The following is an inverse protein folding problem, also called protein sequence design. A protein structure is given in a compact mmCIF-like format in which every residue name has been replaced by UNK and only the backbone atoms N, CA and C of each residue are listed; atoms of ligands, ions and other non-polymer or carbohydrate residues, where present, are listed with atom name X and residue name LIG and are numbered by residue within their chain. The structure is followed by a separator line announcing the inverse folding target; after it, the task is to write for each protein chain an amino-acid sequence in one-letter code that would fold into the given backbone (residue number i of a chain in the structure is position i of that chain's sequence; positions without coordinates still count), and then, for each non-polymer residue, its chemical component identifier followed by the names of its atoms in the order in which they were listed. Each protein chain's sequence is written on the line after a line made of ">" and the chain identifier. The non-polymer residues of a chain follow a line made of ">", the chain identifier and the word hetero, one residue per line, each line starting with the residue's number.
data_IF_388230421172
#
_entry.id   IF_388230421172
#
_cell.length_a   1.000
_cell.length_b   1.000
_cell.length_c   1.000
_cell.angle_alpha   90.00
_cell.angle_beta   90.00
_cell.angle_gamma   90.00
#
_symmetry.space_group_name_H-M   'P 1'
#
loop_
_entity.id
_entity.type
_entity.pdbx_description
1 polymer ?
#
# COMPACT_ATOMS: atom_id res chain seq x y z
N UNK A 1 11.92 2.74 2.34
CA UNK A 1 11.39 1.25 2.16
C UNK A 1 11.57 0.31 3.66
N UNK A 2 10.71 -0.36 4.52
CA UNK A 2 10.84 -1.39 5.48
C UNK A 2 11.16 -2.45 4.69
N UNK A 3 12.29 -3.00 4.99
CA UNK A 3 12.94 -4.25 4.27
C UNK A 3 11.48 -5.52 4.50
N UNK A 4 11.47 -5.55 5.95
CA UNK A 4 10.77 -6.50 6.66
C UNK A 4 9.32 -6.35 6.01
N UNK A 5 8.59 -5.15 5.77
CA UNK A 5 7.73 -5.28 5.04
C UNK A 5 7.44 -5.35 3.76
N UNK A 6 8.12 -5.13 3.00
CA UNK A 6 8.48 -5.55 1.45
C UNK A 6 8.66 -7.26 1.71
N UNK A 7 9.84 -7.82 2.03
CA UNK A 7 10.06 -9.22 2.34
C UNK A 7 8.52 -9.97 2.70
N UNK A 8 8.00 -9.76 3.64
CA UNK A 8 6.77 -10.56 3.25
C UNK A 8 5.51 -10.13 2.99
N UNK A 9 5.50 -9.02 2.33
CA UNK A 9 4.75 -8.54 1.13
C UNK A 9 4.62 -9.63 -0.19
N UNK A 10 6.19 -9.82 -0.61
CA UNK A 10 6.61 -10.66 -1.78
C UNK A 10 6.44 -11.44 -1.75
N UNK A 11 6.78 -12.38 -0.61
CA UNK A 11 6.75 -13.52 -0.39
C UNK A 11 6.08 -14.77 -0.14
N UNK A 12 5.07 -13.98 -0.22
CA UNK A 12 3.28 -14.75 0.75
C UNK A 12 2.89 -14.76 -0.85
N UNK A 13 3.40 -13.88 -1.94
CA UNK A 13 3.13 -13.96 -3.48
C UNK A 13 3.84 -15.27 -4.17
N UNK A 14 4.63 -16.34 -3.72
CA UNK A 14 5.79 -17.42 -3.91
C UNK A 14 7.26 -16.97 -4.74
N UNK A 15 7.05 -15.35 -4.15
CA UNK A 15 8.34 -15.14 -5.25
C UNK A 15 9.30 -14.93 -4.25
N UNK A 16 10.82 -15.49 -4.63
CA UNK A 16 11.99 -16.18 -3.67
C UNK A 16 12.63 -14.43 -3.48
N UNK A 17 12.17 -13.48 -2.80
CA UNK A 17 12.95 -12.44 -2.73
C UNK A 17 14.21 -12.93 -1.32
N UNK A 18 15.13 -11.84 -0.85
CA UNK A 18 16.12 -11.69 0.07
C UNK A 18 15.86 -10.51 0.55
N UNK A 19 16.49 -10.00 2.23
CA UNK A 19 16.56 -8.84 2.62
C UNK A 19 17.48 -8.24 1.88
N UNK A 20 18.46 -8.98 1.14
CA UNK A 20 19.68 -7.87 0.63
C UNK A 20 19.43 -8.03 -0.64
N UNK A 21 17.99 -8.87 -1.60
CA UNK A 21 17.95 -8.20 -2.71
C UNK A 21 16.95 -7.25 -2.79
N UNK A 22 16.22 -7.25 -1.68
CA UNK A 22 15.05 -5.78 -1.51
C UNK A 22 15.72 -4.75 -1.23
N UNK A 23 17.45 -4.56 -0.95
CA UNK A 23 18.26 -3.27 -0.21
C UNK A 23 18.64 -2.85 -1.61
N UNK A 24 19.41 -3.83 -2.27
CA UNK A 24 19.53 -3.79 -3.71
C UNK A 24 19.00 -3.21 -4.68
N UNK A 25 17.74 -3.46 -4.87
CA UNK A 25 16.98 -3.02 -5.48
C UNK A 25 16.39 -1.71 -5.32
N UNK A 26 16.22 -1.35 -4.17
CA UNK A 26 15.64 -0.21 -3.36
C UNK A 26 16.91 1.26 -3.27
N UNK A 27 18.42 0.18 -3.52
CA UNK A 27 19.18 1.54 -3.22
C UNK A 27 19.76 1.90 -5.03
N UNK A 28 18.99 0.57 -6.01
CA UNK A 28 19.12 1.35 -7.74
C UNK A 28 20.33 0.57 -8.11
N UNK A 29 20.97 -0.21 -7.60
CA UNK A 29 22.06 -1.55 -7.71
C UNK A 29 22.32 -2.37 -8.23
N UNK A 30 21.04 -2.85 -8.86
CA UNK A 30 20.23 -3.71 -9.46
C UNK A 30 21.06 -3.97 -10.81
N UNK A 31 21.53 -4.78 -11.47
CA UNK A 31 21.89 -5.09 -12.78
C UNK A 31 20.84 -5.88 -13.13
N UNK A 32 20.19 -5.65 -14.37
CA UNK A 32 19.55 -6.63 -15.77
C UNK A 32 19.68 -8.03 -15.81
N UNK A 33 21.64 -8.11 -15.91
CA UNK A 33 22.20 -9.34 -16.77
C UNK A 33 22.09 -10.54 -16.18
N UNK A 34 21.22 -10.75 -15.10
CA UNK A 34 21.44 -11.76 -13.85
C UNK A 34 20.02 -13.08 -14.47
N UNK A 35 20.65 -13.83 -14.03
CA UNK A 35 19.39 -15.90 -14.90
C UNK A 35 18.08 -15.15 -14.77
N UNK A 36 17.03 -15.36 -15.60
CA UNK A 36 15.66 -15.24 -15.75
C UNK A 36 14.86 -15.16 -14.55
N UNK A 37 14.93 -16.41 -13.47
CA UNK A 37 14.53 -16.30 -12.15
C UNK A 37 14.70 -15.42 -11.27
N UNK A 38 15.84 -15.07 -10.90
CA UNK A 38 16.38 -13.73 -10.32
C UNK A 38 15.77 -12.19 -10.81
N UNK A 39 15.68 -12.21 -12.25
CA UNK A 39 14.97 -10.93 -12.80
C UNK A 39 13.48 -10.67 -12.45
N UNK A 40 13.00 -12.06 -12.27
CA UNK A 40 11.35 -12.13 -11.97
C UNK A 40 11.51 -11.15 -10.40
N UNK A 41 12.50 -12.22 -9.40
CA UNK A 41 11.83 -11.63 -8.04
C UNK A 41 12.72 -10.31 -8.03
N UNK A 42 13.61 -9.63 -8.51
CA UNK A 42 14.17 -8.48 -8.57
C UNK A 42 13.10 -7.54 -9.19
N UNK A 43 12.36 -7.72 -10.21
CA UNK A 43 11.03 -6.97 -10.72
C UNK A 43 10.32 -6.91 -9.62
N UNK A 44 9.97 -7.49 -8.91
CA UNK A 44 8.78 -7.92 -8.05
C UNK A 44 9.00 -7.32 -7.04
N UNK A 45 9.95 -6.86 -6.98
CA UNK A 45 10.39 -5.85 -5.30
C UNK A 45 11.06 -4.50 -5.84
N UNK A 46 11.23 -4.14 -7.43
CA UNK A 46 11.09 -2.88 -7.60
C UNK A 46 9.68 -2.38 -7.87
N UNK A 47 9.05 -2.89 -7.66
CA UNK A 47 7.95 -2.37 -8.19
C UNK A 47 6.80 -1.92 -6.99
N UNK A 48 6.97 -3.43 -6.35
CA UNK A 48 6.42 -2.89 -4.51
C UNK A 48 7.13 -1.66 -4.44
N UNK A 49 8.81 -1.49 -4.60
CA UNK A 49 9.33 -0.43 -4.06
C UNK A 49 8.80 1.02 -4.79
N UNK A 50 7.97 0.73 -6.21
CA UNK A 50 7.46 1.97 -6.72
C UNK A 50 6.32 2.18 -6.25
N UNK A 51 5.19 0.93 -5.73
CA UNK A 51 4.30 1.68 -5.07
C UNK A 51 4.28 2.02 -3.68
N UNK A 52 5.70 1.81 -3.23
CA UNK A 52 5.55 2.04 -1.71
C UNK A 52 6.30 3.62 -1.42
N UNK A 53 6.95 3.85 -2.89
CA UNK A 53 7.10 5.51 -2.61
C UNK A 53 6.05 5.86 -3.36
N UNK A 54 5.10 5.68 -4.14
CA UNK A 54 3.74 6.91 -3.96
C UNK A 54 2.87 6.68 -3.01
N UNK A 55 2.63 5.62 -2.30
CA UNK A 55 2.40 5.70 -0.59
C UNK A 55 3.34 6.71 0.08
N UNK A 56 4.25 6.73 0.00
CA UNK A 56 5.20 7.67 0.74
C UNK A 56 4.64 9.19 0.56
N UNK A 57 4.87 9.84 -0.64
CA UNK A 57 4.38 10.49 -1.10
C UNK A 57 2.84 10.92 -0.54
N UNK A 58 1.58 9.92 0.10
CA UNK A 58 0.52 10.04 0.35
C UNK A 58 0.55 10.77 1.30
N UNK A 59 1.38 9.79 2.20
CA UNK A 59 2.03 9.55 3.53
C UNK A 59 2.27 11.61 4.29
N UNK A 60 3.33 11.62 3.40
CA UNK A 60 4.12 13.08 3.31
C UNK A 60 2.71 13.98 3.33
N UNK A 61 1.61 13.68 2.59
CA UNK A 61 1.16 14.78 2.39
C UNK A 61 -0.31 14.88 2.96
N UNK A 62 0.01 13.94 4.21
CA UNK A 62 -1.10 13.43 5.28
C UNK A 62 -0.53 14.58 6.42
N UNK A 63 0.74 14.08 6.64
CA UNK A 63 1.74 14.40 7.71
C UNK A 63 1.69 15.97 7.39
N UNK A 64 1.28 16.82 6.42
CA UNK A 64 1.44 18.12 6.22
C UNK A 64 -0.35 18.37 7.00
N UNK A 65 -1.15 17.94 7.10
CA UNK A 65 -2.12 18.31 7.04
C UNK A 65 -3.58 17.80 6.56
N UNK A 66 -2.90 17.06 5.27
CA UNK A 66 -4.20 16.85 4.16
C UNK A 66 -4.88 15.92 4.84
N UNK A 67 -5.96 15.73 4.60
CA UNK A 67 -7.41 14.82 4.82
C UNK A 67 -6.40 13.41 4.17
N UNK A 68 -6.35 12.60 4.96
CA UNK A 68 -6.31 11.08 4.98
C UNK A 68 -7.45 10.14 4.43
N UNK A 69 -8.20 10.17 4.62
CA UNK A 69 -9.57 9.37 3.41
C UNK A 69 -9.82 9.75 2.64
N UNK A 70 -9.65 10.79 2.06
CA UNK A 70 -9.47 11.66 0.69
C UNK A 70 -8.59 11.41 -0.04
N UNK A 71 -7.25 11.73 0.66
CA UNK A 71 -6.27 11.23 -0.05
C UNK A 71 -5.79 9.43 -0.71
N UNK A 72 -6.28 9.14 0.64
CA UNK A 72 -6.23 7.29 0.19
C UNK A 72 -7.53 7.03 -1.10
N UNK A 73 -8.88 7.59 -1.28
CA UNK A 73 -9.62 7.46 -2.06
C UNK A 73 -9.17 8.31 -3.13
N UNK A 74 -8.80 9.22 -3.29
CA UNK A 74 -7.78 9.34 -4.78
C UNK A 74 -6.73 8.58 -5.04
N UNK A 75 -5.62 8.32 -4.17
CA UNK A 75 -4.00 7.72 -4.54
C UNK A 75 -4.20 5.88 -4.91
N UNK A 76 -5.40 5.81 -3.96
CA UNK A 76 -5.61 3.81 -4.33
C UNK A 76 -5.11 3.02 -5.56
N UNK A 77 -6.09 3.74 -6.37
CA UNK A 77 -5.58 3.54 -8.06
C UNK A 77 -4.17 3.02 -8.34
N UNK A 78 -3.66 4.48 -8.19
CA UNK A 78 -2.71 4.53 -8.22
C UNK A 78 -1.75 3.53 -7.87
N UNK A 79 -1.59 3.27 -6.32
CA UNK A 79 -0.89 2.74 -6.00
C UNK A 79 -1.16 1.34 -6.05
N UNK A 80 -2.14 1.25 -6.10
CA UNK A 80 -2.09 -0.56 -7.41
C UNK A 80 -1.81 -0.89 -8.71
N UNK A 81 -1.94 0.50 -9.62
CA UNK A 81 -1.35 0.14 -10.45
C UNK A 81 0.01 0.08 -10.76
N UNK A 82 1.05 1.09 -9.75
CA UNK A 82 2.37 0.71 -9.34
C UNK A 82 2.78 -0.62 -8.98
N UNK A 83 2.07 -0.82 -8.37
CA UNK A 83 2.47 -2.49 -7.97
C UNK A 83 2.12 -3.34 -9.08
N UNK A 84 1.23 -3.84 -10.07
CA UNK A 84 0.76 -4.50 -10.55
C UNK A 84 1.41 -4.15 -12.30
N UNK A 85 1.71 -2.83 -12.79
CA UNK A 85 2.18 -2.45 -13.75
C UNK A 85 3.49 -3.51 -14.90
N UNK A 86 4.08 -4.18 -13.79
CA UNK A 86 5.09 -5.69 -14.08
C UNK A 86 4.45 -6.92 -15.03
N UNK A 87 3.32 -6.65 -14.41
CA UNK A 87 1.99 -7.69 -15.13
C UNK A 87 1.86 -7.51 -16.08
N UNK A 88 1.67 -6.21 -16.56
CA UNK A 88 1.23 -5.77 -17.72
C UNK A 88 2.16 -5.74 -18.73
N UNK A 89 3.52 -4.81 -18.83
CA UNK A 89 5.02 -5.07 -19.18
C UNK A 89 5.30 -6.49 -19.86
N UNK A 90 5.32 -7.52 -18.72
CA UNK A 90 5.12 -8.86 -19.10
C UNK A 90 4.60 -9.43 -20.15
N UNK A 91 3.26 -9.01 -20.13
CA UNK A 91 2.06 -9.53 -21.11
C UNK A 91 1.27 -10.72 -19.91
N UNK A 92 1.30 -10.83 -18.71
CA UNK A 92 0.55 -11.66 -18.05
C UNK A 92 -0.87 -10.90 -17.51
N UNK A 93 -0.79 -9.93 -17.44
CA UNK A 93 -1.86 -9.02 -17.24
C UNK A 93 -1.94 -7.84 -18.26
N UNK A 94 -3.23 -7.33 -18.73
CA UNK A 94 -3.44 -6.13 -19.56
C UNK A 94 -3.37 -5.12 -19.00
N UNK A 95 -3.38 -3.47 -19.38
CA UNK A 95 -3.60 -2.56 -18.72
C UNK A 95 -5.28 -2.75 -18.21
N UNK A 96 -5.90 -3.13 -19.34
CA UNK A 96 -7.65 -3.18 -18.50
C UNK A 96 -7.83 -4.14 -17.45
N UNK A 97 -6.86 -5.22 -17.26
CA UNK A 97 -6.99 -5.66 -16.33
C UNK A 97 -6.35 -5.22 -14.33
N UNK A 98 -5.75 -3.65 -14.94
CA UNK A 98 -5.84 -2.59 -13.48
C UNK A 98 -6.57 -1.46 -13.85
N UNK A 99 -7.64 -1.41 -14.64
CA UNK A 99 -8.56 -0.73 -15.25
C UNK A 99 -9.55 -0.17 -13.75
N UNK A 100 -9.26 0.26 -12.89
CA UNK A 100 -10.61 0.21 -11.52
C UNK A 100 -10.58 -1.20 -10.88
N UNK A 101 -11.96 -1.42 -10.35
CA UNK A 101 -12.10 -2.43 -9.40
C UNK A 101 -12.02 -3.65 -10.47
N UNK A 102 -12.23 -5.33 -9.62
CA UNK A 102 -12.49 -6.13 -10.32
C UNK A 102 -14.18 -6.24 -11.10
N UNK A 103 -13.95 -6.71 -12.15
CA UNK A 103 -15.75 -7.39 -12.73
C UNK A 103 -16.08 -8.22 -13.38
N UNK A 104 -15.81 -9.33 -12.02
CA UNK A 104 -15.89 -10.90 -11.96
C UNK A 104 -15.54 -10.85 -10.30
N UNK A 105 -16.61 -12.08 -10.07
CA UNK A 105 -16.34 -12.57 -8.76
C UNK A 105 -14.99 -13.56 -8.65
N UNK A 106 -14.51 -13.45 -7.39
CA UNK A 106 -13.15 -13.99 -7.00
C UNK A 106 -13.49 -14.32 -5.71
N UNK A 107 -12.31 -15.54 -5.14
CA UNK A 107 -12.68 -16.78 -4.31
C UNK A 107 -11.32 -16.43 -3.60
N UNK A 108 -11.29 -16.59 -2.11
CA UNK A 108 -9.86 -17.13 -1.66
C UNK A 108 -10.22 -18.05 -0.78
N UNK A 109 -8.44 -18.54 -1.55
CA UNK A 109 -8.40 -19.95 -1.39
C UNK A 109 -7.92 -20.54 -0.06
N UNK A 110 -8.23 -21.27 0.70
CA UNK A 110 -8.41 -21.42 2.33
C UNK A 110 -9.10 -21.07 3.10
N UNK A 111 -9.93 -19.67 2.12
CA UNK A 111 -11.22 -19.07 3.35
C UNK A 111 -12.27 -19.50 3.27
N UNK A 112 -12.92 -19.19 4.03
CA UNK A 112 -14.57 -19.14 4.52
C UNK A 112 -15.09 -17.88 3.97
N UNK A 113 -14.27 -16.68 3.83
CA UNK A 113 -14.88 -15.29 3.51
C UNK A 113 -15.05 -15.49 1.93
N UNK A 114 -16.34 -15.06 1.52
CA UNK A 114 -16.83 -14.97 0.23
C UNK A 114 -16.90 -13.78 0.02
N UNK A 115 -15.94 -13.08 -0.75
CA UNK A 115 -15.60 -11.60 -1.09
C UNK A 115 -17.17 -11.30 -1.51
N UNK A 116 -17.37 -9.85 -1.34
CA UNK A 116 -18.74 -9.03 -2.05
C UNK A 116 -19.06 -9.43 -3.26
N UNK A 117 -20.05 -9.47 -3.91
CA UNK A 117 -20.51 -9.78 -5.62
C UNK A 117 -19.72 -8.20 -5.54
N UNK A 118 -19.60 -8.29 -7.09
CA UNK A 118 -18.85 -7.14 -8.01
C UNK A 118 -20.24 -5.96 -7.75
N UNK A 119 -21.15 -6.12 -7.87
CA UNK A 119 -22.15 -4.58 -7.71
C UNK A 119 -22.28 -4.20 -6.10
N UNK A 120 -22.01 -5.41 -5.46
CA UNK A 120 -22.19 -4.98 -3.67
C UNK A 120 -20.44 -4.07 -3.64
N UNK A 121 -19.83 -4.62 -4.18
CA UNK A 121 -18.43 -4.21 -3.51
C UNK A 121 -18.51 -2.94 -4.48
N UNK A 122 -18.92 -2.79 -5.73
CA UNK A 122 -19.05 -1.34 -6.36
C UNK A 122 -19.25 -0.07 -5.41
N UNK A 123 -20.67 -0.61 -4.78
CA UNK A 123 -21.87 0.52 -3.92
C UNK A 123 -20.87 0.61 -2.68
N UNK A 124 -19.56 -0.65 -2.25
CA UNK A 124 -19.15 -0.77 -0.82
C UNK A 124 -17.82 0.30 -0.85
N UNK A 125 -17.41 0.26 -1.94
CA UNK A 125 -16.43 1.27 -2.28
C UNK A 125 -16.37 2.48 -1.68
N UNK A 126 -16.84 3.35 -2.64
CA UNK A 126 -16.98 4.93 -1.97
C UNK A 126 -17.47 4.79 -0.77
N UNK A 127 -18.96 3.86 -0.46
CA UNK A 127 -18.83 4.52 1.10
C UNK A 127 -17.80 4.13 2.14
N UNK A 128 -17.02 2.99 2.35
CA UNK A 128 -16.02 3.17 2.48
C UNK A 128 -14.57 3.96 2.82
N UNK A 129 -14.72 4.68 1.55
CA UNK A 129 -13.82 6.06 1.85
C UNK A 129 -14.52 7.05 2.10
N UNK A 130 -15.70 7.29 2.28
CA UNK A 130 -16.41 8.44 2.56
C UNK A 130 -16.44 8.51 4.13
N UNK A 131 -16.39 6.97 4.68
CA UNK A 131 -16.48 6.56 6.48
C UNK A 131 -15.22 7.01 6.83
N UNK A 132 -13.71 6.68 6.12
CA UNK A 132 -12.61 6.74 5.98
C UNK A 132 -12.28 8.25 6.59
N UNK A 133 -13.24 9.33 5.49
CA UNK A 133 -13.04 10.78 5.49
C UNK A 133 -13.24 11.01 6.92
N UNK A 134 -14.61 10.30 7.31
CA UNK A 134 -15.50 11.38 8.45
C UNK A 134 -14.94 10.27 10.02
N UNK A 135 -14.01 9.34 9.86
CA UNK A 135 -13.93 8.96 11.27
C UNK A 135 -13.12 9.28 11.60
N UNK A 136 -13.08 10.23 12.91
CA UNK A 136 -11.76 11.35 13.73
C UNK A 136 -11.17 10.57 14.21
N UNK A 137 -10.96 9.07 14.69
CA UNK A 137 -10.01 8.19 15.29
C UNK A 137 -9.15 7.90 14.17
N UNK A 138 -7.93 8.36 14.33
CA UNK A 138 -6.80 7.63 13.41
C UNK A 138 -6.52 5.88 13.14
N UNK A 139 -6.25 5.59 14.36
CA UNK A 139 -6.25 4.19 15.11
C UNK A 139 -7.70 3.17 14.37
N UNK A 140 -8.96 4.02 14.61
CA UNK A 140 -10.28 3.19 14.42
C UNK A 140 -9.73 3.01 12.71
N UNK A 141 -10.06 4.25 11.98
CA UNK A 141 -9.46 4.35 10.46
C UNK A 141 -8.78 3.37 9.94
N UNK A 142 -7.48 2.97 10.37
CA UNK A 142 -6.59 2.06 10.25
C UNK A 142 -6.98 0.57 10.53
N UNK A 143 -7.86 0.55 11.44
CA UNK A 143 -7.75 -0.86 11.77
C UNK A 143 -9.35 -1.30 11.10
N UNK A 144 -10.13 -0.49 10.77
CA UNK A 144 -11.43 -1.21 10.20
C UNK A 144 -11.09 -0.72 8.36
N UNK A 145 -10.30 0.32 8.23
CA UNK A 145 -10.17 0.07 7.30
C UNK A 145 -9.72 -0.60 6.20
N UNK A 146 -8.40 -0.91 6.69
CA UNK A 146 -7.55 -2.31 7.14
C UNK A 146 -8.50 -3.35 6.71
N UNK A 147 -9.11 -3.82 7.65
CA UNK A 147 -10.32 -5.11 7.74
C UNK A 147 -11.40 -4.89 6.73
N UNK A 148 -11.90 -3.72 6.21
CA UNK A 148 -13.17 -3.35 5.95
C UNK A 148 -12.60 -3.57 4.43
N UNK A 149 -11.42 -3.05 3.61
CA UNK A 149 -11.32 -3.12 2.71
C UNK A 149 -10.71 -5.32 1.86
N UNK A 150 -9.72 -5.58 3.33
CA UNK A 150 -9.69 -7.03 2.77
C UNK A 150 -10.95 -7.75 2.71
N UNK A 151 -11.64 -7.60 3.50
CA UNK A 151 -13.36 -7.97 3.31
C UNK A 151 -13.91 -7.54 1.99
N UNK A 152 -14.31 -6.14 1.53
CA UNK A 152 -14.79 -6.20 0.08
C UNK A 152 -13.74 -6.76 -1.21
N UNK A 153 -12.50 -6.52 -0.98
CA UNK A 153 -11.80 -7.24 -1.76
C UNK A 153 -11.64 -6.52 -3.49
N UNK A 154 -11.57 -5.51 -3.20
CA UNK A 154 -12.25 -5.18 -4.28
C UNK A 154 -11.06 -5.08 -5.51
N UNK A 155 -9.81 -5.78 -5.63
CA UNK A 155 -8.95 -6.07 -6.58
C UNK A 155 -9.15 -7.59 -6.99
N UNK A 156 -8.89 -8.01 -8.44
CA UNK A 156 -8.20 -8.99 -9.32
C UNK A 156 -6.89 -9.83 -7.40
N UNK A 157 -6.21 -9.14 -7.18
CA UNK A 157 -4.74 -9.42 -5.81
C UNK A 157 -4.78 -8.10 -5.47
N UNK A 158 -3.55 -9.14 -4.60
CA UNK A 158 -2.95 -7.38 -3.81
C UNK A 158 -3.64 -6.78 -3.07
N UNK A 159 -4.83 -7.07 -2.72
CA UNK A 159 -5.88 -6.99 -1.84
C UNK A 159 -5.09 -6.46 -0.28
N UNK A 160 -4.18 -7.84 0.37
CA UNK A 160 -3.74 -7.57 1.48
C UNK A 160 -2.41 -6.47 1.34
N UNK A 161 -2.03 -6.50 0.46
CA UNK A 161 -0.20 -5.14 0.24
C UNK A 161 -1.53 -3.67 -0.06
N UNK A 162 -2.38 -4.07 -0.57
CA UNK A 162 -2.99 -2.77 -0.77
C UNK A 162 -3.68 -2.07 0.79
N UNK A 163 -4.54 -3.19 1.75
CA UNK A 163 -5.10 -2.61 2.72
C UNK A 163 -3.89 -2.36 3.63
N UNK A 164 -2.34 -2.84 3.91
CA UNK A 164 -1.29 -2.57 4.05
C UNK A 164 -0.82 -1.32 4.15
N UNK A 165 -0.75 -0.81 2.75
CA UNK A 165 -0.78 0.63 2.29
C UNK A 165 -1.78 1.56 3.11
N UNK A 166 -3.02 1.21 3.11
CA UNK A 166 -4.04 2.16 3.32
C UNK A 166 -4.49 2.48 5.28
N UNK A 167 -3.78 1.24 5.36
CA UNK A 167 -3.40 1.51 7.37
C UNK A 167 -2.50 2.24 7.73
N UNK A 168 -1.11 2.07 7.17
CA UNK A 168 -0.15 2.89 7.06
C UNK A 168 -0.30 4.47 6.68
N UNK A 169 -1.24 4.70 5.82
CA UNK A 169 -1.71 5.68 5.33
C UNK A 169 -2.79 6.60 6.69
N UNK A 170 -3.61 5.75 7.16
CA UNK A 170 -4.66 6.13 8.28
C UNK A 170 -3.59 6.64 9.50
N UNK A 171 -2.70 5.45 9.80
CA UNK A 171 -2.05 5.87 11.33
C UNK A 171 -1.48 6.88 10.61
N UNK A 172 -0.73 7.47 9.77
CA UNK A 172 -0.25 8.67 9.75
C UNK A 172 -1.13 9.96 10.17
N UNK A 173 -2.07 9.99 9.66
CA UNK A 173 -3.35 11.12 10.35
C UNK A 173 -2.95 11.19 11.82
N UNK A 174 -2.90 10.07 12.60
CA UNK A 174 -3.32 10.14 13.95
C UNK A 174 -2.11 10.80 14.70
N UNK A 175 -0.54 11.04 13.69
CA UNK A 175 0.34 12.13 13.92
C UNK A 175 0.76 13.37 13.57
N UNK A 176 -0.75 14.06 13.27
CA UNK A 176 -1.05 15.04 12.29
C UNK A 176 -0.29 16.03 13.76
N UNK A 177 0.31 17.02 13.71
CA UNK A 177 0.54 17.85 14.80
C UNK A 177 -0.58 18.92 15.01
N UNK A 178 -1.15 18.25 16.38
CA UNK A 178 -1.66 19.62 16.98
C UNK A 178 -0.38 19.39 18.24
N UNK A 179 0.03 20.64 18.66
CA UNK A 179 1.35 21.04 19.70
C UNK A 179 1.81 20.30 20.69
N UNK A 180 0.70 19.08 21.45
CA UNK A 180 1.10 18.61 22.58
C UNK A 180 1.50 16.78 21.98
N UNK A 181 1.76 16.59 20.86
CA UNK A 181 1.81 15.28 20.67
C UNK A 181 3.08 14.68 20.16
N UNK A 182 4.29 15.45 20.20
CA UNK A 182 5.64 15.65 19.62
C UNK A 182 6.75 14.64 20.17
N UNK A 183 6.32 13.85 21.28
CA UNK A 183 6.73 12.84 22.03
C UNK A 183 6.59 11.52 21.59
N UNK A 184 5.24 11.42 21.21
CA UNK A 184 4.81 10.01 21.26
C UNK A 184 5.00 9.07 19.57
N UNK A 185 4.77 9.97 18.73
CA UNK A 185 4.86 9.56 17.38
C UNK A 185 5.82 9.35 16.59
N UNK A 186 7.25 9.15 17.35
CA UNK A 186 8.80 8.90 17.07
C UNK A 186 9.28 7.31 17.14
N UNK A 187 8.26 6.70 17.86
CA UNK A 187 8.59 5.20 17.78
C UNK A 187 7.84 4.25 16.63
N UNK A 188 6.75 4.52 15.95
CA UNK A 188 6.19 3.89 14.60
C UNK A 188 6.51 4.43 13.50
N UNK A 189 7.33 5.85 13.03
CA UNK A 189 7.53 6.21 11.84
C UNK A 189 9.36 6.85 11.93
N UNK A 190 9.84 6.70 12.84
CA UNK A 190 11.34 6.85 13.05
C UNK A 190 12.46 6.80 11.93
N UNK A 191 11.59 5.71 10.99
CA UNK A 191 12.68 5.64 9.48
C UNK A 191 12.32 6.76 8.13
N UNK A 192 11.50 7.79 8.71
CA UNK A 192 10.43 8.87 7.22
C UNK A 192 10.48 10.25 8.03
N UNK A 193 11.12 10.14 9.27
CA UNK A 193 10.85 12.27 10.03
C UNK A 193 12.05 12.32 10.14
N UNK A 194 13.28 11.56 9.74
CA UNK A 194 14.87 12.52 9.63
C UNK A 194 15.15 13.69 9.33
N UNK A 195 14.45 13.99 8.39
CA UNK A 195 15.04 14.98 7.67
C UNK A 195 14.20 16.47 7.63
N UNK A 196 13.16 16.32 8.90
CA UNK A 196 12.22 17.97 8.35
C UNK A 196 12.21 18.51 10.65
N UNK A 197 13.20 18.86 10.56
CA UNK A 197 13.31 19.56 11.65
C UNK A 197 14.61 20.42 11.81
N UNK A 198 14.43 21.45 11.41
CA UNK A 198 15.66 22.71 11.23
C UNK A 198 15.44 22.96 12.68
N UNK A 199 16.84 23.09 13.13
CA UNK A 199 17.04 23.55 14.50
C UNK A 199 17.22 25.03 14.55
N UNK A 200 15.68 25.09 15.13
CA UNK A 200 15.62 26.55 15.46
C UNK A 200 15.96 26.89 16.94
N UNK A 201 17.25 28.18 16.88
CA UNK A 201 17.63 28.45 18.11
C UNK A 201 17.96 30.35 17.20
#
# INVERSE_FOLDING_TARGET
>A
MATTDAYHSISIERYRVTPELIAKVSSGEWNANEKHRKQRDAMAARRYYQAFQSVTESIKAILRGEDAGMLADKDHSKWYREMFDPSVAAGILTGADLAGYRNHQVYIGNSKHVPLNVDAMRDAMPILFELLQEEPEASVRAVLGHFIFVFIHPYMDGNGRMARFLMNAMLASGGSMDGNTCGKSRRIYGVIGKSQCGTGH
#
